data_IF_414315266678
#
_entry.id   IF_414315266678
#
_cell.length_a   1.000
_cell.length_b   1.000
_cell.length_c   1.000
_cell.angle_alpha   90.00
_cell.angle_beta   90.00
_cell.angle_gamma   90.00
#
_symmetry.space_group_name_H-M   'P 1'
#
loop_
_entity.id
_entity.type
_entity.pdbx_description
1 polymer ?
#
# COMPACT_ATOMS: atom_id res chain seq x y z
N UNK A 1 6.74 8.61 -0.63
CA UNK A 1 6.81 7.66 0.78
C UNK A 1 6.71 8.53 2.02
N UNK A 2 5.35 8.25 2.55
CA UNK A 2 5.30 9.16 4.32
C UNK A 2 6.36 8.47 4.91
N UNK A 3 7.22 9.32 5.29
CA UNK A 3 8.55 8.87 6.88
C UNK A 3 7.28 8.62 7.99
N UNK A 4 7.18 7.38 8.35
CA UNK A 4 6.13 7.20 9.49
C UNK A 4 7.39 7.69 10.67
N UNK A 5 7.38 9.32 11.12
CA UNK A 5 7.57 9.34 12.19
C UNK A 5 6.89 9.10 13.42
N UNK A 6 7.47 8.07 14.01
CA UNK A 6 7.11 7.67 15.15
C UNK A 6 6.87 8.64 16.46
N UNK A 7 5.99 9.59 16.82
CA UNK A 7 5.91 10.07 17.74
C UNK A 7 6.01 9.18 19.61
N UNK A 8 7.44 9.54 19.85
CA UNK A 8 8.18 9.00 20.43
C UNK A 8 7.79 9.33 22.07
N UNK A 9 7.06 10.59 22.10
CA UNK A 9 6.58 11.27 23.33
C UNK A 9 4.95 11.17 23.34
N UNK A 10 3.86 10.53 22.07
CA UNK A 10 3.07 10.53 22.49
C UNK A 10 2.64 8.80 23.59
N UNK A 11 1.18 9.16 23.82
CA UNK A 11 0.73 8.32 25.06
C UNK A 11 0.56 6.86 24.11
N UNK A 12 0.45 6.51 22.66
CA UNK A 12 0.57 5.19 21.93
C UNK A 12 1.81 4.82 22.03
N UNK A 13 2.89 5.45 22.01
CA UNK A 13 4.38 5.18 22.08
C UNK A 13 4.71 4.32 23.08
N UNK A 14 4.54 5.19 24.41
CA UNK A 14 4.59 4.97 25.43
C UNK A 14 3.99 3.77 26.00
N UNK A 15 2.66 3.51 25.91
CA UNK A 15 1.76 2.54 25.75
C UNK A 15 2.49 1.18 24.90
N UNK A 16 2.92 1.08 23.87
CA UNK A 16 3.67 0.08 23.09
C UNK A 16 4.86 -0.26 23.45
N UNK A 17 5.26 0.67 24.03
CA UNK A 17 6.88 0.49 24.71
C UNK A 17 6.70 -0.42 26.23
N UNK A 18 5.71 -0.26 27.35
CA UNK A 18 5.40 -0.70 28.14
C UNK A 18 4.87 -2.12 27.39
N UNK A 19 4.04 -2.31 26.14
CA UNK A 19 3.58 -3.27 26.16
C UNK A 19 4.95 -4.31 25.79
N UNK A 20 5.74 -4.42 25.05
CA UNK A 20 6.97 -4.43 24.36
C UNK A 20 7.82 -5.22 25.79
N UNK A 21 7.98 -4.22 27.22
CA UNK A 21 8.90 -4.54 28.07
C UNK A 21 8.09 -5.82 28.79
N UNK A 22 6.54 -5.53 28.90
CA UNK A 22 5.54 -6.90 29.62
C UNK A 22 6.00 -7.94 28.95
N UNK A 23 6.00 -7.52 27.40
CA UNK A 23 5.93 -8.98 26.74
C UNK A 23 6.85 -8.63 25.86
N UNK A 24 8.37 -9.15 26.23
CA UNK A 24 9.48 -9.11 25.37
C UNK A 24 9.00 -9.96 24.36
N UNK A 25 9.58 -9.68 22.93
CA UNK A 25 9.75 -10.64 21.49
C UNK A 25 10.20 -12.12 22.18
N UNK A 26 9.98 -13.22 21.58
CA UNK A 26 10.48 -14.45 22.03
C UNK A 26 11.85 -14.53 21.64
N UNK A 27 12.82 -14.92 21.95
CA UNK A 27 14.22 -14.98 21.88
C UNK A 27 14.52 -16.32 20.59
N UNK A 28 15.28 -16.23 19.58
CA UNK A 28 15.45 -16.65 18.55
C UNK A 28 15.91 -17.46 18.91
N UNK A 29 16.75 -17.30 19.98
CA UNK A 29 17.32 -19.04 20.40
C UNK A 29 16.88 -19.42 21.70
N UNK A 30 16.21 -20.47 21.89
CA UNK A 30 16.90 -21.87 21.05
C UNK A 30 15.52 -22.03 19.93
N UNK A 31 14.93 -21.21 19.95
CA UNK A 31 13.49 -21.16 18.64
C UNK A 31 14.15 -22.01 17.44
N UNK A 32 15.27 -21.39 16.86
CA UNK A 32 16.73 -22.13 15.72
C UNK A 32 17.86 -21.78 16.57
N UNK A 33 17.64 -23.03 16.87
CA UNK A 33 18.72 -23.99 17.91
C UNK A 33 20.33 -23.76 17.30
N UNK A 34 20.83 -23.74 15.70
CA UNK A 34 21.49 -24.01 14.88
C UNK A 34 21.67 -22.55 13.56
N UNK A 35 22.56 -22.66 13.27
CA UNK A 35 22.80 -21.00 12.20
C UNK A 35 22.30 -21.63 11.28
N UNK A 36 22.11 -22.90 10.78
CA UNK A 36 21.77 -23.54 9.75
C UNK A 36 20.39 -23.53 9.74
N UNK A 37 19.44 -23.65 11.09
CA UNK A 37 18.36 -23.53 11.03
C UNK A 37 17.53 -22.01 10.82
N UNK A 38 18.14 -21.74 11.33
CA UNK A 38 17.76 -19.83 10.85
C UNK A 38 18.19 -19.56 10.02
N UNK A 39 19.53 -20.27 8.83
CA UNK A 39 19.37 -19.72 7.41
C UNK A 39 18.42 -20.28 6.70
N UNK A 40 17.92 -21.79 6.90
CA UNK A 40 16.47 -22.31 6.71
C UNK A 40 15.13 -21.47 6.58
N UNK A 41 14.88 -21.00 7.98
CA UNK A 41 14.08 -19.78 8.11
C UNK A 41 14.04 -18.89 7.55
N UNK A 42 15.30 -17.98 7.32
CA UNK A 42 15.80 -16.81 6.18
C UNK A 42 14.59 -17.19 5.05
N UNK A 43 15.53 -17.90 4.43
CA UNK A 43 15.20 -18.44 2.90
C UNK A 43 13.44 -18.77 2.62
N UNK A 44 12.84 -19.45 3.66
CA UNK A 44 11.66 -19.61 3.28
C UNK A 44 10.62 -18.47 3.37
N UNK A 45 11.09 -17.38 4.41
CA UNK A 45 10.61 -16.14 4.91
C UNK A 45 11.08 -15.30 3.73
N UNK A 46 11.70 -15.29 3.07
CA UNK A 46 12.54 -14.20 1.97
C UNK A 46 11.54 -14.78 0.57
N UNK A 47 11.78 -16.43 0.43
CA UNK A 47 10.14 -16.75 -0.58
C UNK A 47 8.77 -16.38 -0.34
N UNK A 48 8.44 -16.39 0.91
CA UNK A 48 7.11 -16.42 1.29
C UNK A 48 7.02 -14.40 0.83
N UNK A 49 7.69 -13.55 1.46
CA UNK A 49 7.81 -12.38 1.27
C UNK A 49 7.65 -12.03 0.29
N UNK A 50 8.57 -12.46 -1.37
CA UNK A 50 8.51 -12.21 -2.77
C UNK A 50 7.53 -12.34 -3.04
N UNK A 51 7.07 -13.65 -2.93
CA UNK A 51 5.77 -14.21 -3.64
C UNK A 51 4.43 -13.19 -3.01
N UNK A 52 4.15 -13.04 -2.36
CA UNK A 52 3.45 -11.54 -1.62
C UNK A 52 3.82 -10.27 -2.32
N UNK A 53 5.29 -10.09 -2.09
CA UNK A 53 5.20 -8.18 -3.01
C UNK A 53 5.09 -8.42 -4.45
N UNK A 54 5.06 -9.56 -5.37
CA UNK A 54 5.02 -9.81 -6.97
C UNK A 54 3.28 -9.64 -6.92
N UNK A 55 2.37 -10.55 -6.32
CA UNK A 55 0.98 -10.59 -6.12
C UNK A 55 0.87 -8.91 -6.16
N UNK A 56 1.25 -8.21 -4.96
CA UNK A 56 1.13 -6.90 -4.58
C UNK A 56 1.25 -6.19 -6.06
N UNK A 57 2.30 -6.22 -6.43
CA UNK A 57 2.49 -5.41 -7.17
C UNK A 57 1.65 -5.78 -8.49
N UNK A 58 1.94 -7.12 -8.97
CA UNK A 58 0.23 -7.30 -10.24
C UNK A 58 -1.02 -6.88 -9.84
N UNK A 59 -1.08 -6.54 -8.43
CA UNK A 59 -2.36 -6.42 -8.03
C UNK A 59 -2.43 -4.47 -8.49
N UNK A 60 -1.63 -3.90 -7.48
CA UNK A 60 -1.55 -2.49 -7.71
C UNK A 60 -1.58 -1.90 -9.21
N UNK A 61 -0.74 -2.88 -10.55
CA UNK A 61 -1.33 -1.93 -11.65
C UNK A 61 -1.77 -2.30 -11.98
N UNK A 62 -2.71 -3.74 -11.91
CA UNK A 62 -4.05 -3.48 -12.42
C UNK A 62 -4.74 -2.54 -12.18
N UNK A 63 -5.08 -2.14 -10.77
CA UNK A 63 -5.73 -0.86 -10.26
C UNK A 63 -6.00 -0.20 -10.55
N UNK A 64 -4.08 0.33 -10.97
CA UNK A 64 -3.78 1.55 -11.47
C UNK A 64 -3.99 1.73 -13.04
N UNK A 65 -4.25 0.47 -13.85
CA UNK A 65 -4.29 1.02 -14.77
C UNK A 65 -6.07 1.46 -15.10
N UNK A 66 -6.66 0.71 -14.30
CA UNK A 66 -8.43 0.62 -14.22
C UNK A 66 -8.51 2.56 -13.76
N UNK A 67 -8.10 2.71 -12.63
CA UNK A 67 -8.12 4.13 -12.32
C UNK A 67 -7.71 5.37 -13.85
N UNK A 68 -6.72 4.66 -14.44
CA UNK A 68 -6.16 5.74 -15.20
C UNK A 68 -7.27 5.55 -16.77
N UNK A 69 -7.60 4.57 -16.68
CA UNK A 69 -8.94 4.42 -17.97
C UNK A 69 -9.99 4.70 -17.92
N UNK A 70 -10.33 5.42 -16.26
CA UNK A 70 -11.50 5.36 -15.44
C UNK A 70 -11.11 7.01 -15.81
N UNK A 71 -10.33 8.06 -15.49
CA UNK A 71 -9.84 8.87 -15.45
C UNK A 71 -9.91 9.63 -16.72
N UNK A 72 -9.44 9.33 -17.76
CA UNK A 72 -9.29 9.41 -19.30
C UNK A 72 -10.41 9.39 -19.77
N UNK A 73 -11.56 8.54 -19.53
CA UNK A 73 -13.22 8.48 -19.92
C UNK A 73 -14.00 9.19 -19.07
N UNK A 74 -13.48 9.54 -17.99
CA UNK A 74 -14.54 10.81 -17.74
C UNK A 74 -13.96 12.35 -17.96
N UNK A 75 -12.30 12.67 -18.33
CA UNK A 75 -12.16 13.62 -19.34
C UNK A 75 -12.84 13.88 -20.84
N UNK A 76 -12.96 13.03 -21.25
CA UNK A 76 -13.40 12.37 -22.97
C UNK A 76 -14.72 12.65 -22.66
N UNK A 77 -15.75 12.54 -21.94
CA UNK A 77 -17.17 12.81 -21.58
C UNK A 77 -17.25 14.25 -20.93
N UNK A 78 -16.45 14.88 -20.02
CA UNK A 78 -15.96 16.34 -19.63
C UNK A 78 -16.07 17.07 -21.32
N UNK A 79 -14.80 16.67 -22.08
CA UNK A 79 -14.34 17.55 -23.22
C UNK A 79 -16.02 17.50 -24.13
N UNK A 80 -16.48 16.45 -24.63
CA UNK A 80 -17.81 16.15 -24.83
C UNK A 80 -18.69 17.32 -24.26
N UNK A 81 -19.12 16.99 -23.63
CA UNK A 81 -20.02 18.00 -22.61
C UNK A 81 -20.15 19.42 -23.72
N UNK A 82 -18.87 19.99 -22.57
CA UNK A 82 -18.35 21.07 -23.07
C UNK A 82 -18.28 21.69 -24.83
N UNK A 83 -18.33 20.65 -25.40
CA UNK A 83 -17.94 20.92 -26.74
C UNK A 83 -19.82 21.32 -27.52
N UNK A 84 -20.62 19.74 -26.58
CA UNK A 84 -22.01 19.75 -27.06
C UNK A 84 -23.30 21.34 -26.04
N UNK A 85 -22.12 21.46 -24.73
CA UNK A 85 -22.87 22.93 -24.88
C UNK A 85 -22.55 24.22 -25.30
N UNK A 86 -21.37 24.54 -25.79
CA UNK A 86 -20.90 25.22 -26.97
C UNK A 86 -21.89 25.44 -28.13
N UNK A 87 -22.84 25.09 -28.57
CA UNK A 87 -24.02 24.76 -29.61
C UNK A 87 -25.11 25.90 -28.48
N UNK A 88 -24.60 27.58 -28.94
CA UNK A 88 -26.29 28.06 -28.38
C UNK A 88 -27.16 27.89 -29.10
N UNK A 89 -28.77 27.63 -28.79
CA UNK A 89 -29.69 27.86 -29.53
C UNK A 89 -30.07 29.27 -29.96
N UNK A 90 -29.81 29.37 -31.20
CA UNK A 90 -30.42 30.75 -32.11
C UNK A 90 -32.26 30.97 -31.95
N UNK A 91 -32.01 31.62 -31.26
CA UNK A 91 -33.81 31.84 -31.13
C UNK A 91 -33.78 33.09 -32.19
N UNK A 92 -34.20 33.05 -33.61
CA UNK A 92 -34.98 33.63 -34.09
C UNK A 92 -36.63 34.08 -33.84
N UNK A 93 -36.85 35.56 -33.72
CA UNK A 93 -37.96 36.41 -33.18
C UNK A 93 -38.43 36.90 -34.79
#
# INVERSE_FOLDING_TARGET
MPNVYYNTQGSLYTEAMSYRQQFPPPPFYPRFPTPEAWTEYQRADEVEYQAIMDRNEAVFYEQYGAHMRAQDEQRAAASASAAAGGVSPVFTY
#
